data_IF_912198652971
#
_entry.id   IF_912198652971
#
_cell.length_a   1.000
_cell.length_b   1.000
_cell.length_c   1.000
_cell.angle_alpha   90.00
_cell.angle_beta   90.00
_cell.angle_gamma   90.00
#
_symmetry.space_group_name_H-M   'P 1'
#
loop_
_entity.id
_entity.type
_entity.pdbx_description
1 polymer ?
#
# COMPACT_ATOMS: atom_id res chain seq x y z
N UNK A 1 38.03 8.50 -16.33
CA UNK A 1 37.94 9.23 -14.93
C UNK A 1 38.83 8.84 -13.97
N UNK A 2 40.05 10.01 -14.28
CA UNK A 2 41.12 9.44 -13.61
C UNK A 2 41.84 10.51 -12.27
N UNK A 3 42.53 9.88 -11.68
CA UNK A 3 42.75 10.04 -9.83
C UNK A 3 43.27 11.52 -10.03
N UNK A 4 43.98 11.69 -11.09
CA UNK A 4 44.37 13.25 -11.21
C UNK A 4 43.14 14.08 -10.80
N UNK A 5 42.34 13.78 -12.06
CA UNK A 5 40.75 15.08 -11.57
C UNK A 5 40.88 14.42 -10.65
N UNK A 6 40.15 14.08 -9.95
CA UNK A 6 39.49 13.61 -8.24
C UNK A 6 41.01 14.38 -7.63
N UNK A 7 41.68 14.14 -7.56
CA UNK A 7 42.95 15.30 -6.88
C UNK A 7 42.27 16.91 -6.76
N UNK A 8 42.91 17.35 -8.23
CA UNK A 8 42.31 18.89 -8.72
C UNK A 8 41.42 18.88 -8.08
N UNK A 9 39.85 18.30 -8.24
CA UNK A 9 38.90 18.61 -7.54
C UNK A 9 38.52 18.90 -6.40
N UNK A 10 39.36 17.88 -5.50
CA UNK A 10 39.51 17.61 -3.71
C UNK A 10 40.37 19.19 -3.03
N UNK A 11 40.83 19.40 -4.25
CA UNK A 11 42.09 20.92 -4.21
C UNK A 11 41.26 22.17 -4.12
N UNK A 12 40.53 22.38 -5.05
CA UNK A 12 39.58 23.74 -5.58
C UNK A 12 38.46 23.65 -5.65
N UNK A 13 37.96 22.04 -5.21
CA UNK A 13 36.15 22.24 -4.82
C UNK A 13 36.23 21.72 -3.21
N UNK A 14 35.83 21.51 -2.26
CA UNK A 14 35.82 21.33 -1.19
C UNK A 14 34.98 20.62 -1.54
N UNK A 15 34.69 19.47 0.00
CA UNK A 15 33.46 18.79 0.09
C UNK A 15 32.00 19.03 -0.76
N UNK A 16 31.29 18.29 -1.16
CA UNK A 16 29.94 18.33 -1.86
C UNK A 16 28.79 18.60 -0.82
N UNK A 17 28.11 19.61 -0.87
CA UNK A 17 26.89 20.20 -0.53
C UNK A 17 25.51 19.76 -1.49
N UNK A 18 26.13 19.56 -2.53
CA UNK A 18 24.63 19.84 -2.88
C UNK A 18 23.82 18.22 -3.37
N UNK A 19 24.83 17.32 -3.52
CA UNK A 19 24.40 15.71 -3.78
C UNK A 19 23.53 15.19 -1.84
N UNK A 20 22.61 14.53 -1.96
CA UNK A 20 21.78 14.02 -0.67
C UNK A 20 22.89 13.41 -0.31
N UNK A 21 23.04 13.23 1.33
CA UNK A 21 23.92 12.34 1.80
C UNK A 21 23.25 10.89 1.93
N UNK A 22 24.03 10.27 2.23
CA UNK A 22 24.40 8.35 2.00
C UNK A 22 24.87 8.25 3.19
N UNK A 23 24.89 6.75 3.43
CA UNK A 23 25.46 6.31 3.71
C UNK A 23 26.95 5.47 3.98
N UNK A 24 27.02 6.13 2.63
CA UNK A 24 28.37 5.61 1.92
C UNK A 24 29.62 7.22 2.01
N UNK A 25 29.20 8.35 2.77
CA UNK A 25 30.26 9.52 2.85
C UNK A 25 29.91 9.71 4.12
N UNK A 26 29.30 9.57 5.19
CA UNK A 26 29.63 9.44 6.69
C UNK A 26 30.80 8.52 7.46
N UNK A 27 31.54 8.74 8.40
CA UNK A 27 31.71 8.33 9.47
C UNK A 27 31.38 6.65 9.70
N UNK A 28 32.10 5.87 10.12
CA UNK A 28 31.71 4.48 11.18
C UNK A 28 30.44 4.45 11.63
N UNK A 29 30.20 5.66 12.69
CA UNK A 29 28.77 5.53 12.99
C UNK A 29 27.36 5.76 12.45
N UNK A 30 28.07 6.65 10.68
CA UNK A 30 26.86 7.10 10.17
C UNK A 30 25.74 5.65 9.72
N UNK A 31 24.83 5.36 10.79
CA UNK A 31 24.14 4.49 9.81
C UNK A 31 22.78 4.73 9.48
N UNK A 32 22.75 5.41 8.00
CA UNK A 32 21.70 5.95 7.93
C UNK A 32 20.32 4.97 6.78
N UNK A 33 21.03 3.52 6.29
CA UNK A 33 20.25 3.15 5.71
C UNK A 33 19.98 3.50 4.33
N UNK A 34 19.13 2.44 3.63
CA UNK A 34 19.01 2.42 1.96
C UNK A 34 17.20 2.44 2.09
N UNK A 35 16.47 3.11 3.29
CA UNK A 35 14.81 2.59 2.93
C UNK A 35 14.46 1.10 3.20
N UNK A 36 15.15 0.20 3.51
CA UNK A 36 14.98 -0.92 3.89
C UNK A 36 13.95 -0.90 5.38
N UNK A 37 12.37 -1.72 4.95
CA UNK A 37 11.74 -1.43 6.54
C UNK A 37 12.30 -2.90 7.28
N UNK A 38 12.51 -2.44 8.73
CA UNK A 38 12.89 -3.18 10.29
C UNK A 38 11.80 -4.85 9.83
N UNK A 39 12.22 -6.01 10.14
CA UNK A 39 11.38 -7.15 10.12
C UNK A 39 11.74 -7.77 11.74
N UNK A 40 11.76 -6.55 12.45
CA UNK A 40 12.17 -6.87 14.08
C UNK A 40 13.26 -5.90 14.88
N UNK A 41 13.38 -6.30 15.82
CA UNK A 41 14.29 -4.82 16.69
C UNK A 41 15.62 -5.54 17.72
N UNK A 42 16.23 -4.80 17.80
CA UNK A 42 17.61 -5.00 18.22
C UNK A 42 17.57 -5.04 19.60
N UNK A 43 18.01 -6.12 20.51
CA UNK A 43 18.32 -6.21 21.90
C UNK A 43 19.40 -5.04 22.57
N UNK A 44 18.96 -4.99 23.60
CA UNK A 44 19.91 -4.12 24.30
C UNK A 44 22.05 -4.92 23.88
N UNK A 45 21.77 -6.16 24.13
CA UNK A 45 22.96 -7.11 23.65
C UNK A 45 23.23 -7.03 22.02
N UNK A 46 23.06 -5.91 21.71
CA UNK A 46 22.99 -6.14 20.06
C UNK A 46 22.62 -7.04 19.33
N UNK A 47 21.85 -8.17 20.00
CA UNK A 47 21.77 -8.94 19.33
C UNK A 47 20.49 -8.89 18.22
N UNK A 48 20.11 -8.87 17.02
CA UNK A 48 18.77 -8.95 16.44
C UNK A 48 17.66 -9.87 16.04
N UNK A 49 16.46 -9.46 16.75
CA UNK A 49 15.51 -10.83 16.77
C UNK A 49 14.53 -10.29 15.56
N UNK A 50 14.43 -11.62 14.98
CA UNK A 50 13.33 -11.54 13.48
C UNK A 50 11.85 -11.88 14.57
N UNK A 51 11.05 -10.67 13.92
CA UNK A 51 9.72 -10.90 14.04
C UNK A 51 8.89 -11.19 12.75
N UNK A 52 8.19 -12.39 12.92
CA UNK A 52 7.79 -13.50 11.88
C UNK A 52 6.91 -12.20 11.32
N UNK A 53 6.00 -11.42 12.33
CA UNK A 53 5.02 -10.89 12.46
C UNK A 53 4.96 -9.38 11.40
N UNK A 54 6.31 -9.02 11.82
CA UNK A 54 6.47 -7.88 10.76
C UNK A 54 7.28 -8.00 9.36
N UNK A 55 7.28 -9.70 9.26
CA UNK A 55 8.01 -10.13 8.01
C UNK A 55 6.61 -10.01 6.77
N UNK A 56 6.59 -9.49 5.51
CA UNK A 56 5.57 -9.48 4.89
C UNK A 56 5.35 -10.74 4.10
N UNK A 57 4.03 -11.13 4.05
CA UNK A 57 4.07 -12.60 3.40
C UNK A 57 3.62 -12.06 1.85
N UNK A 58 3.33 -12.94 1.23
CA UNK A 58 3.09 -12.77 0.08
C UNK A 58 1.99 -14.01 -0.40
N UNK A 59 1.08 -13.55 -0.67
CA UNK A 59 -0.38 -14.22 -0.78
C UNK A 59 -0.72 -14.28 -2.46
N UNK A 60 0.15 -15.58 -2.92
CA UNK A 60 -0.19 -16.14 -4.11
C UNK A 60 -1.25 -16.96 -4.82
N UNK A 61 -2.00 -16.43 -5.46
CA UNK A 61 -3.19 -17.19 -6.13
C UNK A 61 -2.48 -18.65 -6.78
N UNK A 62 -3.72 -19.62 -6.98
CA UNK A 62 -3.47 -20.79 -7.96
C UNK A 62 -3.78 -19.84 -9.12
N UNK A 63 -3.01 -20.07 -10.03
CA UNK A 63 -3.33 -19.57 -11.78
C UNK A 63 -3.56 -20.98 -12.76
N UNK A 64 -3.73 -21.99 -12.28
CA UNK A 64 -3.89 -23.20 -13.17
C UNK A 64 -5.54 -22.93 -14.01
N UNK A 65 -5.37 -22.98 -15.09
CA UNK A 65 -6.81 -23.01 -15.63
C UNK A 65 -6.99 -21.10 -16.36
N UNK A 66 -6.30 -20.48 -15.68
CA UNK A 66 -6.86 -18.24 -15.80
C UNK A 66 -6.79 -18.28 -16.87
N UNK A 67 -7.74 -17.78 -17.55
CA UNK A 67 -7.84 -17.13 -19.23
C UNK A 67 -7.62 -16.09 -19.01
N UNK A 68 -7.19 -15.21 -18.59
CA UNK A 68 -6.77 -13.71 -19.19
C UNK A 68 -5.26 -13.60 -18.91
N UNK A 69 -4.72 -12.92 -19.72
CA UNK A 69 -3.52 -12.86 -20.32
C UNK A 69 -2.64 -11.01 -20.05
N UNK A 70 -1.69 -11.40 -19.68
CA UNK A 70 -1.30 -9.24 -19.83
C UNK A 70 -1.52 -8.94 -21.13
N UNK A 71 -1.67 -9.48 -21.94
CA UNK A 71 -2.24 -9.01 -23.52
C UNK A 71 -3.49 -8.96 -23.27
N UNK A 72 -3.79 -7.99 -24.43
CA UNK A 72 -5.39 -8.07 -24.79
C UNK A 72 -5.21 -7.86 -26.71
N UNK A 73 -6.63 -8.30 -27.29
CA UNK A 73 -6.18 -8.55 -28.53
C UNK A 73 -6.79 -6.66 -28.96
N UNK A 74 -6.19 -6.32 -30.22
CA UNK A 74 -6.61 -4.84 -30.87
C UNK A 74 -8.28 -5.26 -31.21
N UNK A 75 -8.14 -6.46 -31.39
CA UNK A 75 -9.95 -6.72 -32.25
C UNK A 75 -11.13 -6.44 -31.50
N UNK A 76 -10.28 -5.84 -29.69
CA UNK A 76 -11.49 -5.06 -28.23
C UNK A 76 -12.35 -3.98 -29.44
N UNK A 77 -13.12 -3.59 -28.81
CA UNK A 77 -14.06 -2.86 -28.68
C UNK A 77 -13.46 -1.48 -27.91
N UNK A 78 -13.78 -0.35 -27.97
CA UNK A 78 -12.81 0.71 -27.48
C UNK A 78 -14.19 0.75 -26.28
N UNK A 79 -13.08 0.68 -24.62
CA UNK A 79 -14.06 1.15 -23.54
C UNK A 79 -14.48 1.77 -22.99
N UNK A 80 -15.68 2.50 -23.21
CA UNK A 80 -16.68 3.56 -22.53
C UNK A 80 -16.83 3.81 -21.23
N UNK A 81 -16.85 2.92 -20.86
CA UNK A 81 -16.92 3.29 -18.89
C UNK A 81 -16.31 4.18 -18.42
N UNK A 82 -17.73 5.08 -17.58
CA UNK A 82 -17.36 5.72 -16.81
C UNK A 82 -16.35 5.62 -15.75
N UNK A 83 -15.67 6.28 -14.74
CA UNK A 83 -15.11 5.94 -13.21
C UNK A 83 -15.81 5.49 -12.15
N UNK A 84 -15.72 4.87 -11.49
CA UNK A 84 -16.38 4.65 -10.63
C UNK A 84 -16.75 5.52 -9.66
N UNK A 85 -18.44 5.96 -8.83
CA UNK A 85 -18.17 6.45 -8.12
C UNK A 85 -18.99 5.14 -6.81
N UNK A 86 -18.92 6.31 -5.59
CA UNK A 86 -19.39 5.97 -4.28
C UNK A 86 -21.18 6.10 -4.65
N UNK A 87 -21.67 6.83 -5.33
CA UNK A 87 -23.34 6.63 -5.30
C UNK A 87 -23.56 5.68 -6.46
N UNK A 88 -22.77 5.37 -7.69
CA UNK A 88 -23.08 4.61 -8.33
C UNK A 88 -23.18 3.02 -7.94
N UNK A 89 -21.82 2.82 -6.71
CA UNK A 89 -21.54 1.41 -6.34
C UNK A 89 -22.93 0.98 -5.05
N UNK A 90 -23.58 2.29 -4.48
CA UNK A 90 -24.44 2.40 -3.68
C UNK A 90 -25.96 1.82 -4.11
N UNK A 91 -26.14 2.80 -5.21
CA UNK A 91 -27.31 2.27 -6.49
C UNK A 91 -27.30 1.14 -7.09
N UNK A 92 -26.16 0.60 -7.08
CA UNK A 92 -26.25 -0.60 -8.03
C UNK A 92 -26.54 -1.98 -6.92
N UNK A 93 -25.56 -1.85 -5.92
CA UNK A 93 -25.66 -3.26 -4.74
C UNK A 93 -26.83 -2.87 -3.56
N UNK A 94 -26.86 -2.01 -2.96
CA UNK A 94 -27.39 -1.45 -2.01
C UNK A 94 -28.52 -1.00 -1.68
N UNK A 95 -29.27 -0.02 -2.81
CA UNK A 95 -30.41 0.31 -2.99
C UNK A 95 -31.25 -0.73 -3.75
N UNK A 96 -31.52 -1.58 -4.21
CA UNK A 96 -32.47 -2.70 -4.40
C UNK A 96 -32.81 -3.26 -3.36
N UNK A 97 -31.86 -3.51 -2.17
CA UNK A 97 -32.21 -4.55 -1.01
C UNK A 97 -32.74 -3.45 -0.24
N UNK A 98 -32.58 -1.85 -0.19
CA UNK A 98 -33.47 -1.32 0.94
C UNK A 98 -34.73 -0.86 -0.07
N UNK A 99 -34.78 -0.49 -1.11
CA UNK A 99 -36.02 -0.59 -2.09
C UNK A 99 -37.29 -1.76 -1.52
N UNK A 100 -36.98 -2.67 -1.00
CA UNK A 100 -37.43 -3.86 -1.31
C UNK A 100 -37.82 -4.15 0.65
N UNK A 101 -37.05 -3.42 0.79
CA UNK A 101 -38.05 -3.77 2.51
C UNK A 101 -38.61 -2.21 2.82
N UNK A 102 -38.51 -1.24 2.24
CA UNK A 102 -39.06 -0.29 2.03
C UNK A 102 -40.61 -0.41 1.45
N UNK A 103 -40.73 -1.18 0.58
CA UNK A 103 -41.67 -1.69 -0.37
C UNK A 103 -42.53 -3.01 0.67
N UNK A 104 -42.13 -3.62 1.39
CA UNK A 104 -42.67 -4.58 2.59
C UNK A 104 -43.33 -3.71 3.38
N UNK A 105 -42.62 -2.78 3.98
CA UNK A 105 -42.78 -2.04 4.97
C UNK A 105 -41.88 -2.40 6.50
N UNK A 106 -40.95 -3.22 6.22
CA UNK A 106 -40.30 -3.50 6.94
C UNK A 106 -38.59 -2.93 7.49
N UNK A 107 -38.67 -1.98 6.48
CA UNK A 107 -37.57 -0.65 7.01
C UNK A 107 -37.61 -0.28 8.09
N UNK A 108 -35.97 -0.14 8.46
CA UNK A 108 -35.98 0.26 9.94
C UNK A 108 -34.85 1.17 10.02
N UNK A 109 -34.93 2.45 10.25
CA UNK A 109 -33.88 3.39 10.05
C UNK A 109 -32.41 2.98 11.10
N UNK A 110 -33.31 2.34 12.14
CA UNK A 110 -31.94 2.23 13.09
C UNK A 110 -31.44 0.84 12.98
N UNK A 111 -31.47 -0.16 12.09
CA UNK A 111 -30.99 -1.39 11.68
C UNK A 111 -30.07 -0.97 10.24
N UNK A 112 -29.48 -0.31 9.52
CA UNK A 112 -28.35 0.20 8.71
C UNK A 112 -27.10 -0.64 8.96
N UNK A 113 -27.32 -1.19 9.54
CA UNK A 113 -26.49 -2.51 9.47
C UNK A 113 -26.37 -3.77 9.01
N UNK A 114 -27.95 -4.37 8.81
CA UNK A 114 -28.22 -5.21 8.00
C UNK A 114 -27.58 -5.27 6.51
N UNK A 115 -27.77 -3.97 6.24
CA UNK A 115 -27.62 -3.20 4.75
C UNK A 115 -25.28 -3.30 4.20
N UNK A 116 -25.07 -3.70 5.40
CA UNK A 116 -23.60 -3.64 5.36
C UNK A 116 -23.23 -1.85 6.21
N UNK A 117 -24.16 -1.49 6.67
CA UNK A 117 -23.56 -0.34 6.97
C UNK A 117 -22.53 -0.32 8.52
N UNK A 118 -21.46 0.18 8.68
CA UNK A 118 -20.07 0.09 9.44
C UNK A 118 -20.30 1.43 10.17
N UNK A 119 -20.50 1.78 11.45
CA UNK A 119 -20.41 2.99 11.98
C UNK A 119 -19.49 3.54 12.75
N UNK A 120 -18.40 2.40 13.09
CA UNK A 120 -17.26 2.61 13.50
C UNK A 120 -16.36 1.58 12.65
N UNK A 121 -15.32 1.96 13.00
CA UNK A 121 -13.91 1.39 12.23
C UNK A 121 -13.89 0.34 13.38
N UNK A 122 -13.80 0.90 14.64
CA UNK A 122 -12.86 0.29 15.51
C UNK A 122 -13.05 -1.29 16.21
N UNK A 123 -12.15 -2.17 16.23
CA UNK A 123 -12.03 -3.86 16.65
C UNK A 123 -11.96 -4.17 15.31
N UNK A 124 -12.02 -3.30 13.78
CA UNK A 124 -11.88 -3.91 12.69
C UNK A 124 -10.53 -4.31 12.33
N UNK A 125 -10.51 -5.56 11.74
CA UNK A 125 -9.03 -6.20 11.52
C UNK A 125 -8.30 -5.27 10.41
N UNK A 126 -9.31 -5.21 9.77
CA UNK A 126 -9.07 -4.13 8.03
C UNK A 126 -9.71 -3.09 7.93
N UNK A 127 -8.83 -1.87 8.72
CA UNK A 127 -9.74 -0.49 9.25
C UNK A 127 -9.62 0.60 7.93
N UNK A 128 -10.34 0.69 7.58
CA UNK A 128 -10.34 1.90 6.39
C UNK A 128 -10.07 2.83 6.49
N UNK A 129 -9.99 3.76 7.92
CA UNK A 129 -9.82 4.73 8.16
C UNK A 129 -9.32 4.79 9.87
N UNK A 130 -8.08 4.89 9.97
CA UNK A 130 -6.62 5.25 9.46
C UNK A 130 -6.40 3.63 8.79
N UNK A 131 -6.12 3.58 7.64
CA UNK A 131 -5.99 2.35 6.95
C UNK A 131 -4.55 1.98 7.59
N UNK A 132 -4.73 0.77 8.10
CA UNK A 132 -3.97 -0.37 8.25
C UNK A 132 -3.28 -1.61 7.96
N UNK A 133 -3.77 -1.65 6.33
CA UNK A 133 -3.34 -2.76 5.30
C UNK A 133 -2.44 -1.99 4.51
N UNK A 134 -1.83 -3.04 3.84
CA UNK A 134 -0.90 -3.16 2.93
C UNK A 134 -1.53 -3.21 1.53
N UNK A 135 -0.71 -2.56 0.30
CA UNK A 135 -1.95 -3.27 -1.15
C UNK A 135 -1.04 -4.26 -2.06
#
# INVERSE_FOLDING_TARGET
MGLLRELCRGLLRGADRVSPFTSKRGPRTHYKGRGARRAGVLTPGKKFIRVPEMVPEFVVPDLAGFKLKPYVSYRAPEGSEPPVTAKQLFTELVAPRIEKDVKDGTFDPGNLQKYGFEPTQDGKLFQLFPKNYMR
#
